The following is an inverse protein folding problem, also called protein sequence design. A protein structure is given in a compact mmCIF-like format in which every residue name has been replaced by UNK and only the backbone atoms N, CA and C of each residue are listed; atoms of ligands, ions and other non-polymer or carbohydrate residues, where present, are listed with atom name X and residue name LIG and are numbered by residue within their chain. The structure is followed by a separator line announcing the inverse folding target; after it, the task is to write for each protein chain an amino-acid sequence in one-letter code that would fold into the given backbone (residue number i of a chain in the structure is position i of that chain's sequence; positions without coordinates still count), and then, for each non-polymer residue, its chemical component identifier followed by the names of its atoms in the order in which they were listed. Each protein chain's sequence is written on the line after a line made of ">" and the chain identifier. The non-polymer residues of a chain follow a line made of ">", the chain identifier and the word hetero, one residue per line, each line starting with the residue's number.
data_IF_220198961041
#
_entry.id   IF_220198961041
#
_cell.length_a   1.000
_cell.length_b   1.000
_cell.length_c   1.000
_cell.angle_alpha   90.00
_cell.angle_beta   90.00
_cell.angle_gamma   90.00
#
_symmetry.space_group_name_H-M   'P 1'
#
loop_
_entity.id
_entity.type
_entity.pdbx_description
1 polymer ?
#
# COMPACT_ATOMS: atom_id res chain seq x y z
N UNK A 1 -21.51 -29.87 -18.79
CA UNK A 1 -22.87 -30.18 -18.30
C UNK A 1 -23.51 -28.63 -17.54
N UNK A 2 -24.63 -29.03 -17.15
CA UNK A 2 -25.83 -28.21 -17.29
C UNK A 2 -25.45 -27.91 -15.35
N UNK A 3 -25.11 -26.38 -15.18
CA UNK A 3 -24.88 -26.29 -14.28
C UNK A 3 -24.99 -24.66 -13.71
N UNK A 4 -25.54 -23.91 -12.85
CA UNK A 4 -25.80 -22.66 -12.12
C UNK A 4 -24.75 -21.95 -11.98
N UNK A 5 -24.76 -20.50 -12.25
CA UNK A 5 -23.81 -20.13 -13.03
C UNK A 5 -24.05 -18.15 -12.69
N UNK A 6 -23.21 -17.53 -12.39
CA UNK A 6 -23.69 -15.88 -12.30
C UNK A 6 -23.71 -15.53 -14.06
N UNK A 7 -24.47 -14.56 -14.51
CA UNK A 7 -24.52 -13.88 -15.14
C UNK A 7 -25.04 -12.19 -15.07
N UNK A 8 -24.21 -11.18 -15.74
CA UNK A 8 -24.01 -10.08 -15.40
C UNK A 8 -24.15 -9.34 -16.49
N UNK A 9 -25.63 -8.63 -15.96
CA UNK A 9 -26.35 -7.47 -17.34
C UNK A 9 -25.41 -6.32 -17.44
N UNK A 10 -24.67 -6.04 -18.55
CA UNK A 10 -24.08 -4.88 -18.76
C UNK A 10 -25.05 -3.76 -18.78
N UNK A 11 -26.00 -3.57 -18.83
CA UNK A 11 -26.44 -2.45 -19.21
C UNK A 11 -27.11 -1.98 -17.73
N UNK A 12 -26.96 -3.37 -17.29
CA UNK A 12 -27.67 -2.08 -15.38
C UNK A 12 -26.18 -2.47 -14.64
N UNK A 13 -25.14 -3.01 -15.00
CA UNK A 13 -23.90 -2.92 -14.25
C UNK A 13 -23.45 -1.11 -14.40
N UNK A 14 -23.13 -0.39 -13.22
CA UNK A 14 -22.90 1.08 -13.30
C UNK A 14 -21.18 0.88 -12.83
N UNK A 15 -20.77 -0.17 -12.82
CA UNK A 15 -19.03 -0.19 -12.60
C UNK A 15 -18.03 0.24 -11.47
N UNK A 16 -19.30 -0.52 -10.19
CA UNK A 16 -18.89 -0.62 -8.86
C UNK A 16 -17.93 -0.91 -8.43
N UNK A 17 -17.57 -2.11 -8.89
CA UNK A 17 -16.60 -3.40 -8.49
C UNK A 17 -16.74 -4.02 -7.77
N UNK A 18 -17.84 -3.83 -6.76
CA UNK A 18 -18.31 -4.59 -5.59
C UNK A 18 -18.27 -6.17 -5.66
N UNK A 19 -18.56 -6.76 -6.78
CA UNK A 19 -19.02 -7.71 -7.18
C UNK A 19 -17.62 -8.49 -7.37
N UNK A 20 -16.66 -7.89 -7.66
CA UNK A 20 -15.41 -8.76 -8.19
C UNK A 20 -14.42 -8.33 -6.79
N UNK A 21 -14.53 -7.37 -5.98
CA UNK A 21 -14.24 -7.62 -4.86
C UNK A 21 -14.73 -8.88 -3.99
N UNK A 22 -16.12 -8.96 -4.19
CA UNK A 22 -16.88 -10.08 -3.32
C UNK A 22 -16.60 -11.67 -3.69
N UNK A 23 -16.13 -11.65 -4.85
CA UNK A 23 -15.85 -13.16 -5.42
C UNK A 23 -14.86 -13.73 -4.50
N UNK A 24 -14.67 -14.69 -4.24
CA UNK A 24 -13.67 -15.57 -3.16
C UNK A 24 -13.01 -16.01 -4.52
N UNK A 25 -13.59 -16.36 -5.83
CA UNK A 25 -13.00 -17.12 -6.53
C UNK A 25 -12.01 -16.75 -7.74
N UNK A 26 -12.41 -15.27 -7.55
CA UNK A 26 -11.81 -14.63 -8.40
C UNK A 26 -12.12 -14.75 -10.08
N UNK A 27 -13.63 -15.05 -10.06
CA UNK A 27 -13.54 -15.03 -11.51
C UNK A 27 -14.65 -13.99 -11.93
N UNK A 28 -14.73 -12.98 -11.47
CA UNK A 28 -15.51 -11.69 -12.38
C UNK A 28 -14.23 -10.71 -11.98
N UNK A 29 -13.92 -9.67 -13.03
CA UNK A 29 -12.98 -9.05 -13.61
C UNK A 29 -13.58 -7.52 -13.98
N UNK A 30 -12.83 -6.76 -13.60
CA UNK A 30 -13.43 -5.12 -14.24
C UNK A 30 -12.71 -5.27 -15.75
N UNK A 31 -13.72 -5.34 -17.20
CA UNK A 31 -13.35 -4.30 -18.20
C UNK A 31 -13.98 -3.43 -18.55
N UNK A 32 -13.43 -2.12 -19.59
CA UNK A 32 -14.34 -1.46 -20.08
C UNK A 32 -15.13 -0.76 -18.76
N UNK A 33 -14.86 -1.13 -17.67
CA UNK A 33 -15.29 -0.08 -16.21
C UNK A 33 -17.10 -1.33 -15.85
N UNK A 34 -16.69 -1.86 -16.44
CA UNK A 34 -17.85 -3.11 -16.25
C UNK A 34 -17.31 -4.27 -15.78
N UNK A 35 -18.12 -4.88 -14.48
CA UNK A 35 -17.99 -6.28 -14.13
C UNK A 35 -18.37 -7.33 -15.01
N UNK A 36 -17.24 -8.38 -15.44
CA UNK A 36 -17.64 -9.54 -16.44
C UNK A 36 -16.61 -10.43 -15.95
N UNK A 37 -18.28 -11.66 -16.00
CA UNK A 37 -17.23 -13.00 -15.59
C UNK A 37 -16.34 -13.56 -16.34
N UNK A 38 -14.96 -13.67 -16.44
CA UNK A 38 -13.70 -14.09 -17.32
C UNK A 38 -13.92 -15.68 -17.72
N UNK A 39 -14.22 -16.54 -16.58
CA UNK A 39 -14.09 -17.73 -17.14
C UNK A 39 -15.37 -18.65 -16.20
N UNK A 40 -16.08 -19.49 -16.93
CA UNK A 40 -17.21 -19.92 -16.33
C UNK A 40 -16.77 -21.32 -14.66
N UNK A 41 -15.06 -21.96 -15.30
CA UNK A 41 -15.07 -22.96 -14.48
C UNK A 41 -14.61 -22.75 -13.07
N UNK A 42 -14.31 -21.39 -13.39
CA UNK A 42 -13.86 -20.52 -11.83
C UNK A 42 -14.98 -19.85 -11.19
N UNK A 43 -16.50 -19.72 -11.71
CA UNK A 43 -17.34 -19.36 -10.64
C UNK A 43 -18.14 -20.67 -9.73
N UNK A 44 -17.81 -20.96 -8.57
CA UNK A 44 -18.87 -21.84 -8.20
C UNK A 44 -20.10 -22.17 -8.37
N UNK A 45 -20.47 -21.38 -8.83
CA UNK A 45 -22.51 -21.01 -8.40
C UNK A 45 -22.51 -20.81 -6.83
N UNK A 46 -22.24 -19.94 -6.32
CA UNK A 46 -22.73 -19.90 -4.94
C UNK A 46 -23.80 -18.59 -4.84
N UNK A 47 -22.66 -17.39 -5.29
CA UNK A 47 -23.51 -16.59 -5.56
C UNK A 47 -22.80 -15.33 -4.50
N UNK A 48 -21.82 -15.69 -3.63
CA UNK A 48 -21.42 -14.72 -2.76
C UNK A 48 -21.73 -12.92 -3.31
N UNK A 49 -21.35 -12.52 -4.86
CA UNK A 49 -21.32 -11.43 -5.30
C UNK A 49 -22.82 -10.65 -5.72
N UNK A 50 -23.84 -11.97 -5.73
CA UNK A 50 -25.05 -10.97 -5.68
C UNK A 50 -25.80 -10.64 -4.60
N UNK A 51 -25.65 -10.60 -3.18
CA UNK A 51 -25.52 -9.07 -2.14
C UNK A 51 -24.80 -7.93 -2.24
N UNK A 52 -23.65 -8.02 -3.01
CA UNK A 52 -22.79 -6.71 -3.03
C UNK A 52 -23.38 -6.28 -4.30
N UNK A 53 -23.78 -6.40 -5.02
CA UNK A 53 -24.31 -5.52 -6.34
C UNK A 53 -25.26 -4.32 -5.96
N UNK A 54 -25.22 -3.21 -6.12
CA UNK A 54 -26.46 -1.63 -5.49
C UNK A 54 -27.29 -2.33 -7.00
N UNK A 55 -27.03 -2.63 -7.91
CA UNK A 55 -27.76 -2.83 -8.96
C UNK A 55 -28.68 -3.56 -9.48
N UNK A 56 -28.88 -4.60 -9.14
CA UNK A 56 -29.07 -5.87 -9.21
C UNK A 56 -28.92 -6.30 -10.65
N UNK A 57 -27.72 -6.11 -11.18
CA UNK A 57 -27.25 -6.29 -12.48
C UNK A 57 -26.75 -8.19 -12.72
N UNK A 58 -26.19 -8.54 -11.00
CA UNK A 58 -25.97 -9.83 -11.22
C UNK A 58 -27.14 -11.05 -11.13
N UNK A 59 -27.28 -11.99 -11.66
CA UNK A 59 -28.32 -13.41 -11.72
C UNK A 59 -27.74 -14.04 -11.74
N UNK A 60 -28.65 -15.67 -11.22
CA UNK A 60 -28.14 -16.92 -11.85
C UNK A 60 -28.43 -17.14 -12.88
N UNK A 61 -27.65 -17.95 -13.94
CA UNK A 61 -28.50 -18.60 -15.16
C UNK A 61 -27.81 -20.24 -14.72
N UNK A 62 -29.05 -20.96 -15.18
CA UNK A 62 -28.73 -22.10 -15.86
C UNK A 62 -28.19 -22.67 -17.32
N UNK A 63 -26.92 -22.78 -17.39
CA UNK A 63 -26.37 -22.92 -18.74
C UNK A 63 -25.18 -24.16 -18.61
N UNK A 64 -24.93 -24.47 -20.04
CA UNK A 64 -24.06 -25.45 -19.89
C UNK A 64 -22.69 -24.64 -20.06
N UNK A 65 -21.80 -25.62 -18.50
CA UNK A 65 -20.93 -24.69 -18.57
C UNK A 65 -19.52 -25.75 -18.12
N UNK A 66 -18.71 -25.75 -18.18
CA UNK A 66 -17.42 -26.05 -17.55
C UNK A 66 -17.66 -26.56 -16.47
N UNK A 67 -17.10 -27.72 -16.00
CA UNK A 67 -17.31 -27.95 -14.26
C UNK A 67 -16.45 -26.90 -13.50
N UNK A 68 -16.52 -26.81 -12.35
CA UNK A 68 -15.80 -25.98 -11.51
C UNK A 68 -14.51 -26.39 -10.83
N UNK A 69 -13.48 -25.84 -11.50
CA UNK A 69 -12.21 -26.33 -11.28
C UNK A 69 -11.40 -25.39 -10.22
N UNK A 70 -11.46 -26.23 -8.97
CA UNK A 70 -10.84 -25.54 -7.52
C UNK A 70 -9.51 -25.55 -7.64
N UNK A 71 -8.46 -26.42 -8.41
CA UNK A 71 -7.49 -26.54 -8.72
C UNK A 71 -6.74 -25.61 -9.35
N UNK A 72 -7.40 -24.97 -10.37
CA UNK A 72 -6.79 -23.54 -11.56
C UNK A 72 -7.21 -22.47 -10.65
N UNK A 73 -8.38 -22.86 -9.59
CA UNK A 73 -8.88 -21.61 -8.77
C UNK A 73 -7.62 -21.11 -8.17
N UNK A 74 -7.06 -22.23 -7.07
CA UNK A 74 -6.15 -21.80 -6.24
C UNK A 74 -4.84 -21.61 -7.04
N UNK A 75 -4.51 -22.22 -8.26
CA UNK A 75 -3.48 -21.54 -9.02
C UNK A 75 -3.56 -19.96 -9.08
N UNK A 76 -4.44 -19.94 -9.87
CA UNK A 76 -4.71 -18.28 -9.92
C UNK A 76 -4.54 -17.57 -8.54
N UNK A 77 -5.25 -18.02 -7.52
CA UNK A 77 -5.13 -17.15 -6.45
C UNK A 77 -3.34 -17.24 -5.91
N UNK A 78 -2.95 -18.39 -6.09
CA UNK A 78 -1.18 -18.29 -5.93
C UNK A 78 -0.43 -17.10 -7.04
N UNK A 79 -1.14 -16.98 -8.25
CA UNK A 79 -0.42 -16.38 -9.08
C UNK A 79 -0.70 -14.82 -8.80
N UNK A 80 -2.22 -14.81 -8.33
CA UNK A 80 -2.55 -13.30 -7.96
C UNK A 80 -1.64 -12.55 -6.76
N UNK A 81 -1.07 -13.78 -5.49
CA UNK A 81 -0.36 -12.89 -4.74
C UNK A 81 1.36 -13.00 -5.15
N UNK A 82 1.56 -13.51 -6.11
CA UNK A 82 2.66 -13.04 -6.47
C UNK A 82 2.66 -11.48 -7.49
N UNK A 83 1.50 -11.46 -8.52
CA UNK A 83 1.52 -10.37 -9.48
C UNK A 83 -0.28 -9.73 -9.19
N UNK A 84 -0.11 -8.96 -8.13
CA UNK A 84 -1.72 -8.32 -8.01
C UNK A 84 -1.19 -6.76 -9.08
N UNK A 85 -1.56 -6.68 -9.88
CA UNK A 85 -1.51 -4.97 -10.72
C UNK A 85 -2.51 -4.50 -9.70
N UNK A 86 -1.51 -3.75 -8.62
CA UNK A 86 -2.25 -2.58 -7.97
C UNK A 86 -1.85 -1.54 -8.08
N UNK A 87 -2.65 -0.59 -7.79
CA UNK A 87 -2.29 0.54 -8.47
C UNK A 87 -1.19 1.03 -9.20
N UNK A 88 -0.91 1.37 -10.27
CA UNK A 88 0.48 1.74 -10.89
C UNK A 88 1.63 2.18 -9.74
N UNK A 89 0.65 2.77 -8.87
CA UNK A 89 0.90 3.42 -7.32
C UNK A 89 1.37 2.62 -6.40
N UNK A 90 1.41 1.37 -6.56
CA UNK A 90 1.57 0.76 -5.26
C UNK A 90 2.89 -0.03 -5.92
N UNK A 91 3.12 -0.02 -7.43
CA UNK A 91 4.19 -1.03 -7.99
C UNK A 91 5.45 -0.60 -6.59
N UNK A 92 6.68 -1.52 -6.43
CA UNK A 92 7.74 -1.00 -5.59
C UNK A 92 8.84 -0.53 -6.41
N UNK A 93 9.07 0.50 -6.41
CA UNK A 93 10.39 1.34 -7.15
C UNK A 93 11.54 2.02 -6.04
N UNK A 94 12.85 1.56 -6.73
CA UNK A 94 14.04 2.28 -5.83
C UNK A 94 14.33 4.02 -7.06
N UNK A 95 14.10 4.72 -5.94
CA UNK A 95 13.98 6.18 -6.65
C UNK A 95 15.43 6.76 -6.59
N UNK A 96 15.73 7.43 -8.15
CA UNK A 96 17.69 8.34 -7.53
C UNK A 96 16.91 9.73 -7.33
N UNK A 97 18.17 9.99 -6.31
CA UNK A 97 17.82 11.22 -6.03
C UNK A 97 18.54 11.72 -7.11
N UNK A 98 18.14 12.39 -7.74
CA UNK A 98 18.71 13.43 -8.83
C UNK A 98 19.81 14.79 -8.36
N UNK A 99 20.44 14.76 -7.79
CA UNK A 99 20.97 16.32 -7.29
C UNK A 99 20.90 17.88 -8.62
N UNK A 100 19.65 18.22 -8.33
CA UNK A 100 19.93 19.11 -9.35
C UNK A 100 18.30 18.83 -10.03
N UNK A 101 17.65 18.36 -9.83
CA UNK A 101 16.17 18.52 -10.70
C UNK A 101 15.40 19.97 -10.27
N UNK A 102 15.61 20.99 -10.71
CA UNK A 102 15.08 22.37 -10.22
C UNK A 102 13.56 21.86 -11.28
N UNK A 103 12.63 21.91 -10.27
CA UNK A 103 11.38 22.20 -10.86
C UNK A 103 11.47 23.63 -11.78
N UNK A 104 10.73 23.16 -12.76
CA UNK A 104 10.65 24.68 -13.68
C UNK A 104 9.87 25.18 -13.08
N UNK A 105 9.71 26.25 -12.45
CA UNK A 105 8.01 26.43 -12.13
C UNK A 105 7.55 26.97 -13.26
N UNK A 106 6.42 26.91 -13.23
CA UNK A 106 5.30 26.85 -14.12
C UNK A 106 4.94 28.23 -13.99
N UNK A 107 5.64 28.96 -13.86
CA UNK A 107 4.93 31.01 -13.70
C UNK A 107 6.22 31.64 -14.30
N UNK A 108 6.14 32.10 -15.47
CA UNK A 108 7.50 32.95 -15.91
C UNK A 108 7.61 34.05 -14.96
N UNK A 109 8.51 34.39 -13.84
CA UNK A 109 9.58 35.17 -12.76
C UNK A 109 9.53 35.64 -13.63
N UNK A 110 9.62 37.54 -13.44
CA UNK A 110 9.55 38.82 -13.81
C UNK A 110 11.41 38.78 -13.09
N UNK A 111 12.17 39.34 -14.28
CA UNK A 111 13.46 39.25 -13.88
C UNK A 111 14.30 40.05 -12.79
N UNK A 112 14.20 39.57 -11.63
CA UNK A 112 14.45 40.50 -10.27
C UNK A 112 14.88 39.80 -9.03
N UNK A 113 14.20 38.58 -8.82
CA UNK A 113 14.08 37.73 -7.61
C UNK A 113 14.72 36.29 -7.74
N UNK A 114 16.01 36.31 -6.93
CA UNK A 114 16.48 34.73 -6.92
C UNK A 114 15.73 33.89 -6.55
N UNK A 115 15.34 32.68 -7.69
CA UNK A 115 14.72 32.14 -7.46
C UNK A 115 14.98 31.06 -6.32
N UNK A 116 13.46 30.80 -5.42
CA UNK A 116 13.54 29.94 -4.21
C UNK A 116 14.36 28.55 -4.30
N UNK A 117 15.10 27.98 -4.24
CA UNK A 117 16.50 27.25 -4.07
C UNK A 117 15.11 25.73 -3.39
N UNK A 118 14.69 25.17 -4.23
CA UNK A 118 13.30 24.36 -3.73
C UNK A 118 14.76 22.87 -3.53
N UNK A 119 14.42 22.51 -1.89
CA UNK A 119 15.20 21.53 -1.74
C UNK A 119 14.74 20.28 -2.48
N UNK A 120 15.70 19.94 -2.80
CA UNK A 120 15.23 18.36 -3.51
C UNK A 120 14.67 16.99 -2.78
N UNK A 121 13.92 16.59 -3.53
CA UNK A 121 13.24 14.98 -2.46
C UNK A 121 14.49 14.58 -2.24
N UNK A 122 14.50 14.00 -1.62
CA UNK A 122 15.51 12.74 -0.58
C UNK A 122 14.97 11.28 -0.49
N UNK A 123 13.62 10.91 -1.07
CA UNK A 123 12.63 9.93 -0.82
C UNK A 123 13.51 8.90 -1.83
N UNK A 124 14.05 7.89 -1.52
CA UNK A 124 14.39 7.25 -2.85
C UNK A 124 13.67 5.61 -2.32
N UNK A 125 12.65 5.22 -2.29
CA UNK A 125 11.86 4.37 -2.57
C UNK A 125 10.62 4.83 -3.16
N UNK A 126 9.39 3.64 -3.48
CA UNK A 126 8.44 3.87 -3.70
C UNK A 126 7.60 2.17 -3.84
N UNK A 127 6.14 2.17 -3.21
CA UNK A 127 5.80 3.28 -2.09
C UNK A 127 5.95 3.10 -0.42
N UNK A 128 5.12 4.72 -0.16
CA UNK A 128 6.01 4.34 1.60
C UNK A 128 5.44 3.81 2.65
N UNK A 129 3.84 3.87 2.11
CA UNK A 129 2.51 3.85 3.14
C UNK A 129 2.92 2.28 3.65
N UNK A 130 3.41 2.09 4.81
CA UNK A 130 3.36 0.53 5.66
C UNK A 130 2.31 -0.50 4.64
N UNK A 131 0.91 0.04 4.91
CA UNK A 131 0.08 -0.90 4.57
C UNK A 131 0.43 -1.14 3.02
N UNK A 132 1.08 -0.66 2.16
CA UNK A 132 1.51 -1.23 0.34
C UNK A 132 2.48 -1.47 0.19
N UNK A 133 3.27 -1.12 0.90
CA UNK A 133 5.47 -1.97 0.64
C UNK A 133 5.24 -3.15 1.03
N UNK A 134 5.56 -3.52 -0.44
CA UNK A 134 6.04 -5.17 -0.18
C UNK A 134 7.08 -5.90 1.18
N UNK A 135 7.03 -6.73 1.48
CA UNK A 135 7.66 -7.47 2.87
C UNK A 135 9.03 -7.47 2.15
N UNK A 136 9.26 -7.81 0.99
CA UNK A 136 11.02 -8.26 0.32
C UNK A 136 10.85 -7.65 -0.63
N UNK A 137 11.42 -6.49 -0.74
CA UNK A 137 11.74 -5.59 -1.72
C UNK A 137 13.15 -5.21 -1.76
N UNK A 138 13.88 -4.82 -2.68
CA UNK A 138 15.36 -5.00 -3.14
C UNK A 138 16.25 -3.75 -2.01
N UNK A 139 15.53 -2.72 -2.31
CA UNK A 139 15.86 -1.50 -1.20
C UNK A 139 15.73 -1.75 0.34
N UNK A 140 15.22 -2.98 0.55
CA UNK A 140 15.68 -3.35 2.04
C UNK A 140 16.68 -3.30 2.87
N UNK A 141 17.74 -4.12 1.00
CA UNK A 141 18.88 -4.56 1.78
C UNK A 141 20.12 -3.57 1.87
N UNK A 142 20.54 -3.82 3.44
CA UNK A 142 21.44 -3.22 3.78
C UNK A 142 20.70 -2.06 4.78
N UNK A 143 19.66 -1.55 4.62
CA UNK A 143 18.71 -0.45 4.54
C UNK A 143 18.89 0.46 5.98
N UNK A 144 18.60 1.20 6.39
CA UNK A 144 18.33 2.36 7.76
C UNK A 144 17.00 2.58 7.35
N UNK A 145 16.38 2.22 8.55
CA UNK A 145 14.59 2.13 8.19
C UNK A 145 14.45 3.37 9.09
N UNK A 146 13.71 4.05 8.14
CA UNK A 146 12.78 5.27 8.56
C UNK A 146 11.00 4.88 8.96
N UNK A 147 10.85 4.56 10.48
CA UNK A 147 9.21 4.52 10.40
C UNK A 147 8.41 5.54 10.68
N UNK A 148 7.60 6.48 10.33
CA UNK A 148 7.36 8.11 10.48
C UNK A 148 5.47 7.84 10.69
N UNK A 149 5.41 9.01 11.32
CA UNK A 149 3.92 9.15 11.61
C UNK A 149 3.56 10.22 10.59
N UNK A 150 2.52 10.00 10.05
CA UNK A 150 1.77 10.94 8.59
C UNK A 150 1.81 12.22 9.06
N UNK A 151 1.77 12.94 10.21
CA UNK A 151 1.80 14.24 10.39
C UNK A 151 3.31 14.84 10.29
N UNK A 152 4.20 14.11 10.67
CA UNK A 152 5.51 14.39 11.12
C UNK A 152 6.01 15.20 9.81
N UNK A 153 6.23 14.78 8.94
CA UNK A 153 6.55 15.55 7.52
C UNK A 153 5.78 17.10 7.12
N UNK A 154 4.62 16.97 7.41
CA UNK A 154 3.84 18.28 7.73
C UNK A 154 4.01 19.11 8.53
N UNK A 155 4.60 19.45 10.05
CA UNK A 155 4.95 19.64 11.31
C UNK A 155 6.60 19.95 11.04
N UNK A 156 7.26 19.05 10.57
CA UNK A 156 8.77 19.55 10.87
C UNK A 156 8.89 19.93 9.27
N UNK A 157 9.27 20.96 8.93
CA UNK A 157 9.78 22.02 7.48
C UNK A 157 11.32 21.23 7.04
N UNK A 158 12.17 20.53 8.07
CA UNK A 158 12.91 19.91 7.27
C UNK A 158 13.47 18.08 7.35
N UNK A 159 12.16 17.94 7.19
CA UNK A 159 11.70 16.41 7.31
C UNK A 159 12.24 15.37 6.45
N UNK A 160 12.65 16.32 5.09
CA UNK A 160 13.41 15.09 4.27
C UNK A 160 14.59 15.09 4.37
N UNK A 161 15.38 16.63 4.64
CA UNK A 161 16.85 16.35 4.91
C UNK A 161 17.53 15.95 6.61
N UNK A 162 16.74 15.66 7.33
CA UNK A 162 16.57 15.31 8.81
C UNK A 162 16.73 13.76 8.76
N UNK A 163 15.20 13.59 8.13
CA UNK A 163 14.83 11.85 8.24
C UNK A 163 14.99 11.31 7.16
N UNK A 164 14.83 11.83 6.27
CA UNK A 164 14.43 11.08 4.58
C UNK A 164 15.83 10.47 4.40
N UNK A 165 16.72 11.36 4.43
CA UNK A 165 18.04 11.24 3.80
C UNK A 165 18.51 10.21 3.92
N UNK A 166 19.22 9.12 3.25
CA UNK A 166 19.75 7.80 3.81
C UNK A 166 19.07 6.80 4.43
N UNK A 167 17.95 6.86 4.57
CA UNK A 167 16.97 6.12 4.86
C UNK A 167 15.84 5.23 4.09
N UNK A 168 14.88 4.39 4.06
CA UNK A 168 13.86 3.60 3.46
C UNK A 168 12.81 4.65 4.18
N UNK A 169 12.15 5.30 4.04
CA UNK A 169 11.11 5.84 4.69
C UNK A 169 9.27 4.63 4.59
N UNK A 170 9.09 4.46 5.85
CA UNK A 170 7.29 4.09 5.73
C UNK A 170 7.19 4.64 6.82
N UNK A 171 5.51 4.68 6.08
CA UNK A 171 4.62 6.32 6.70
C UNK A 171 3.62 5.32 7.41
N UNK A 172 2.94 5.62 8.48
CA UNK A 172 1.44 5.23 8.91
C UNK A 172 0.68 6.27 9.77
N UNK A 173 -0.18 6.42 10.20
CA UNK A 173 -1.45 6.48 11.04
C UNK A 173 -2.18 5.58 11.65
N UNK A 174 -1.77 4.72 12.91
CA UNK A 174 -2.32 4.12 14.23
C UNK A 174 -3.88 4.81 14.28
N UNK A 175 -4.14 6.13 14.39
CA UNK A 175 -5.62 6.48 14.33
C UNK A 175 -6.44 6.25 13.14
N UNK A 176 -5.62 6.59 12.30
CA UNK A 176 -6.26 6.34 10.49
C UNK A 176 -6.77 5.03 10.00
N UNK A 177 -5.36 4.39 10.22
CA UNK A 177 -5.62 2.71 9.67
C UNK A 177 -5.81 2.11 11.12
N UNK A 178 -7.06 1.07 10.56
CA UNK A 178 -7.73 0.11 11.22
C UNK A 178 -7.00 -1.38 11.11
N UNK A 179 -5.25 -1.27 11.15
CA UNK A 179 -4.51 -2.24 11.52
C UNK A 179 -3.26 -2.49 12.66
N UNK A 180 -2.99 -3.76 13.00
CA UNK A 180 -1.32 -3.64 13.61
C UNK A 180 -0.61 -3.74 12.83
N UNK A 181 0.31 -2.55 12.78
CA UNK A 181 1.42 -2.25 12.03
C UNK A 181 2.65 -3.19 12.42
N UNK A 182 2.60 -3.73 13.39
CA UNK A 182 3.78 -4.75 13.91
C UNK A 182 3.61 -6.22 13.32
N UNK A 183 2.43 -6.79 12.73
CA UNK A 183 3.22 -8.31 11.93
C UNK A 183 3.76 -7.90 10.75
N UNK A 184 3.01 -6.83 9.68
CA UNK A 184 3.97 -6.69 8.89
C UNK A 184 5.12 -5.57 9.10
N UNK A 185 5.52 -4.79 9.93
CA UNK A 185 6.84 -4.43 10.53
C UNK A 185 7.96 -5.54 10.72
N UNK A 186 7.52 -6.73 11.60
CA UNK A 186 8.25 -7.88 11.83
C UNK A 186 8.06 -8.66 10.93
N UNK A 187 7.42 -8.93 9.78
CA UNK A 187 8.19 -9.18 8.69
C UNK A 187 9.04 -8.74 8.01
N UNK A 188 8.75 -7.71 7.77
CA UNK A 188 9.48 -6.45 6.79
C UNK A 188 11.41 -6.66 7.52
N UNK A 189 11.06 -6.55 8.70
CA UNK A 189 12.21 -6.90 9.52
C UNK A 189 12.79 -7.57 10.08
N UNK A 190 12.11 -8.93 10.28
CA UNK A 190 12.77 -10.31 9.80
C UNK A 190 13.54 -10.78 8.86
N UNK A 191 12.99 -10.76 7.59
CA UNK A 191 13.16 -11.04 6.06
C UNK A 191 14.32 -9.99 4.98
N UNK A 192 14.50 -9.33 5.89
CA UNK A 192 15.21 -8.19 5.02
C UNK A 192 16.40 -8.03 6.28
N UNK A 193 17.88 -7.27 5.54
CA UNK A 193 19.12 -6.88 6.13
C UNK A 193 18.93 -5.60 6.51
N UNK A 194 17.97 -5.16 8.03
CA UNK A 194 17.72 -3.92 8.14
C UNK A 194 19.27 -3.46 9.13
N UNK A 195 19.83 -2.56 9.08
CA UNK A 195 20.95 -1.59 9.53
C UNK A 195 20.32 -1.30 11.39
N UNK A 196 19.23 -0.26 11.21
CA UNK A 196 18.95 0.45 11.94
C UNK A 196 17.43 0.58 11.91
N UNK A 197 16.60 1.28 12.98
CA UNK A 197 15.35 1.57 13.00
C UNK A 197 15.09 2.94 13.65
N UNK A 198 14.94 3.84 12.84
CA UNK A 198 14.99 5.52 13.67
C UNK A 198 13.12 5.38 13.28
N UNK A 199 11.98 5.33 14.70
CA UNK A 199 10.88 5.71 14.55
C UNK A 199 10.58 7.70 14.75
N UNK A 200 9.83 7.97 13.82
CA UNK A 200 9.63 9.28 14.38
C UNK A 200 8.36 9.64 14.40
N UNK A 201 7.92 10.09 15.46
CA UNK A 201 6.21 10.37 16.06
C UNK A 201 5.79 11.89 16.56
N UNK A 202 4.57 12.10 16.21
CA UNK A 202 4.24 13.34 17.00
C UNK A 202 3.98 13.21 18.61
N UNK A 203 3.94 14.07 19.24
CA UNK A 203 4.11 14.29 20.84
C UNK A 203 2.30 13.76 20.86
N UNK A 204 1.33 13.32 20.11
CA UNK A 204 -0.05 13.88 20.41
C UNK A 204 -0.32 11.83 20.76
N UNK A 205 -1.15 11.38 21.48
CA UNK A 205 -1.29 10.32 22.51
C UNK A 205 -1.51 9.50 21.18
N UNK A 206 -2.26 9.37 20.26
CA UNK A 206 -2.52 8.48 19.11
C UNK A 206 -0.96 7.93 18.38
N UNK A 207 -0.34 8.69 17.99
CA UNK A 207 0.90 8.48 17.42
C UNK A 207 1.72 7.09 18.55
N UNK A 208 1.67 6.91 19.93
CA UNK A 208 2.29 6.34 20.76
C UNK A 208 1.77 4.77 20.08
N UNK A 209 0.55 4.61 19.25
CA UNK A 209 1.00 3.32 18.42
C UNK A 209 1.51 3.06 17.67
N UNK A 210 2.56 3.56 16.69
CA UNK A 210 3.27 3.31 15.89
C UNK A 210 4.54 3.35 16.40
N UNK A 211 4.72 3.60 17.75
CA UNK A 211 6.03 3.46 18.97
C UNK A 211 6.00 2.10 19.02
N UNK A 212 4.50 1.84 19.47
CA UNK A 212 4.55 0.64 19.97
C UNK A 212 4.62 -0.67 19.31
N UNK A 213 4.07 -0.25 18.07
CA UNK A 213 4.43 -1.27 17.04
C UNK A 213 5.96 -1.70 16.85
N UNK A 214 6.32 -0.39 16.41
CA UNK A 214 7.82 -0.54 16.25
C UNK A 214 8.72 -0.92 17.21
N UNK A 215 8.48 -1.38 18.35
CA UNK A 215 8.83 -1.85 19.71
C UNK A 215 8.46 -3.50 19.45
N UNK A 216 7.13 -3.91 19.33
CA UNK A 216 6.44 -5.00 19.36
C UNK A 216 7.58 -5.83 18.51
N UNK A 217 7.55 -5.21 16.80
CA UNK A 217 7.86 -5.49 16.08
C UNK A 217 9.81 -6.00 15.87
N UNK A 218 10.39 -5.23 16.44
CA UNK A 218 11.79 -5.54 16.53
C UNK A 218 12.30 -6.67 17.62
N UNK A 219 11.25 -6.83 18.59
CA UNK A 219 11.21 -7.52 19.77
C UNK A 219 10.80 -8.84 19.27
N UNK A 220 9.64 -9.12 18.40
CA UNK A 220 9.31 -10.16 17.42
C UNK A 220 10.54 -10.36 16.39
N UNK A 221 11.19 -10.15 15.79
CA UNK A 221 11.90 -9.88 14.40
C UNK A 221 13.15 -11.03 14.98
N UNK A 222 13.21 -10.66 16.24
CA UNK A 222 14.61 -11.83 16.68
C UNK A 222 16.12 -11.34 16.22
N UNK A 223 15.77 -9.98 15.70
CA UNK A 223 17.21 -9.45 15.67
C UNK A 223 17.87 -8.42 16.65
N UNK A 224 18.92 -8.69 16.98
CA UNK A 224 19.47 -7.23 17.47
C UNK A 224 19.74 -5.58 16.81
N UNK A 225 18.85 -5.08 16.47
CA UNK A 225 19.12 -3.79 15.79
C UNK A 225 18.95 -2.94 16.59
N UNK A 226 20.07 -1.68 15.88
CA UNK A 226 20.00 -0.81 16.73
C UNK A 226 18.99 0.40 16.62
N UNK A 227 18.00 0.78 17.34
CA UNK A 227 17.29 1.64 17.29
C UNK A 227 16.56 3.26 17.89
N UNK A 228 15.78 4.19 17.43
CA UNK A 228 15.74 5.32 18.24
C UNK A 228 13.96 5.81 18.06
N UNK A 229 13.56 6.33 18.81
CA UNK A 229 12.37 7.34 18.92
C UNK A 229 12.61 9.05 18.87
N UNK A 230 11.79 9.65 18.06
CA UNK A 230 12.63 10.67 17.57
C UNK A 230 10.64 11.55 17.79
N UNK A 231 10.48 12.43 18.73
CA UNK A 231 9.47 13.13 18.73
C UNK A 231 9.13 14.24 18.15
N UNK A 232 8.21 14.81 17.75
CA UNK A 232 7.92 16.32 16.66
C UNK A 232 6.42 16.50 17.67
N UNK A 233 7.03 18.27 18.14
CA UNK A 233 5.85 18.92 18.61
C UNK A 233 4.86 19.30 17.34
N UNK A 234 3.65 19.32 17.88
CA UNK A 234 2.59 20.41 17.19
C UNK A 234 3.01 21.71 15.71
N UNK A 235 4.18 22.07 16.90
CA UNK A 235 4.37 23.12 16.34
C UNK A 235 5.89 23.16 15.57
N UNK A 236 6.15 21.90 15.25
CA UNK A 236 7.45 21.17 14.09
C UNK A 236 8.64 21.66 14.48
N UNK A 237 8.80 21.20 16.63
CA UNK A 237 10.14 21.10 17.16
C UNK A 237 10.60 19.37 17.58
N UNK A 238 11.44 19.01 17.53
CA UNK A 238 12.43 18.12 18.21
C UNK A 238 11.99 18.03 19.75
N UNK A 239 11.69 17.46 20.15
CA UNK A 239 11.35 16.94 21.26
C UNK A 239 12.42 16.28 21.97
N UNK A 240 13.49 16.26 23.14
CA UNK A 240 14.39 15.04 23.51
C UNK A 240 14.48 14.37 24.27
#
# INVERSE_FOLDING_TARGET
>A
MKRQIIHIDQEKCNGCGACAAACHEGAIAMIGGKATLMRDDYCDGMGDCLPHCPTGAITFEQREAAPYNEAAVQAARQHKTAHTPGCPGSAPKAMHVYPGSMAKALHPAEAGESAPTTAPSQLRQWPVQIKLVPVNAPYFDGARLLIAADCTAYAYAAFHERFIRGHITLVGCPKLDDVDYSEKLTAIIRSNDIQEVTVVRMEVPCCGGLENAAKRALQASGKFIPWQVVTISTDGRILD
#
